data_IF_100120414013
#
_entry.id   IF_100120414013
#
_cell.length_a   1.000
_cell.length_b   1.000
_cell.length_c   1.000
_cell.angle_alpha   90.00
_cell.angle_beta   90.00
_cell.angle_gamma   90.00
#
_symmetry.space_group_name_H-M   'P 1'
#
loop_
_entity.id
_entity.type
_entity.pdbx_description
1 polymer ?
#
# COMPACT_ATOMS: atom_id res chain seq x y z
N UNK A 1 -16.13 -16.72 -10.16
CA UNK A 1 -14.81 -16.15 -9.38
C UNK A 1 -14.67 -14.50 -10.01
N UNK A 2 -14.52 -13.72 -9.60
CA UNK A 2 -14.14 -12.65 -9.67
C UNK A 2 -12.55 -12.51 -9.00
N UNK A 3 -11.77 -12.77 -10.19
CA UNK A 3 -10.41 -12.34 -10.36
C UNK A 3 -10.16 -10.65 -9.80
N UNK A 4 -10.37 -10.50 -8.26
CA UNK A 4 -10.26 -9.29 -7.72
C UNK A 4 -8.20 -9.01 -8.11
N UNK A 5 -8.18 -8.20 -8.63
CA UNK A 5 -6.84 -7.80 -9.29
C UNK A 5 -6.59 -6.94 -8.04
N UNK A 6 -5.38 -7.62 -7.15
CA UNK A 6 -5.22 -6.20 -5.66
C UNK A 6 -4.77 -5.55 -6.76
N UNK A 7 -4.62 -4.05 -6.08
CA UNK A 7 -4.47 -3.10 -6.47
C UNK A 7 -2.86 -3.06 -6.88
N UNK A 8 -2.21 -2.38 -8.10
CA UNK A 8 -0.63 -3.03 -8.14
C UNK A 8 -0.88 -1.54 -8.87
N UNK A 9 0.22 -0.86 -8.70
CA UNK A 9 1.33 -0.01 -9.15
C UNK A 9 2.65 0.29 -9.77
N UNK A 10 2.84 0.72 -11.58
CA UNK A 10 3.94 0.83 -11.47
C UNK A 10 4.58 2.14 -12.14
N UNK A 11 5.78 1.70 -10.93
CA UNK A 11 6.68 2.92 -11.84
C UNK A 11 8.01 2.60 -12.85
N UNK A 12 8.55 3.89 -13.51
CA UNK A 12 9.41 4.26 -14.88
C UNK A 12 10.36 4.84 -14.41
N UNK A 13 11.68 4.52 -14.90
CA UNK A 13 12.76 5.76 -14.91
C UNK A 13 13.18 5.68 -13.47
N UNK A 14 12.60 4.86 -12.27
CA UNK A 14 14.31 4.99 -11.20
C UNK A 14 15.42 4.72 -11.86
N UNK A 15 16.36 5.20 -10.37
CA UNK A 15 17.60 4.58 -10.66
C UNK A 15 17.78 3.06 -9.80
N UNK A 16 18.63 2.13 -10.42
CA UNK A 16 18.56 0.91 -9.92
C UNK A 16 18.40 1.12 -8.61
N UNK A 17 17.67 -0.04 -7.87
CA UNK A 17 17.26 -0.26 -6.38
C UNK A 17 17.77 -1.15 -5.79
N UNK A 18 18.82 -1.15 -4.90
CA UNK A 18 19.39 -2.07 -4.13
C UNK A 18 18.25 -2.80 -3.04
N UNK A 19 18.92 -4.28 -2.37
CA UNK A 19 17.73 -4.47 -1.64
C UNK A 19 17.73 -3.88 -0.27
N UNK A 20 18.64 -3.09 -0.21
CA UNK A 20 18.27 -2.02 1.14
C UNK A 20 17.18 -1.01 0.89
N UNK A 21 17.01 -0.64 -0.68
CA UNK A 21 16.26 0.54 -0.85
C UNK A 21 15.02 -0.26 -0.92
N UNK A 22 15.51 -1.53 -1.29
CA UNK A 22 13.61 -2.45 -1.37
C UNK A 22 12.94 -2.58 0.24
N UNK A 23 13.88 -3.01 0.80
CA UNK A 23 13.46 -3.17 2.16
C UNK A 23 12.99 -1.73 2.77
N UNK A 24 14.02 -1.13 2.71
CA UNK A 24 13.24 0.32 3.33
C UNK A 24 11.90 0.86 2.79
N UNK A 25 11.88 0.51 1.51
CA UNK A 25 10.55 1.28 0.43
C UNK A 25 9.31 0.03 0.95
N UNK A 26 9.66 -1.41 1.27
CA UNK A 26 8.64 -2.08 1.99
C UNK A 26 7.83 -1.47 3.55
N UNK A 27 9.01 -1.28 4.36
CA UNK A 27 8.60 -0.43 5.51
C UNK A 27 8.14 0.73 5.27
N UNK A 28 8.18 1.88 4.55
CA UNK A 28 7.49 3.01 4.29
C UNK A 28 5.89 2.58 3.81
N UNK A 29 6.49 1.79 2.70
CA UNK A 29 4.77 1.78 2.25
C UNK A 29 4.41 0.62 3.43
N UNK A 30 4.61 -0.14 4.53
CA UNK A 30 3.47 0.04 5.53
C UNK A 30 3.17 0.97 6.77
N UNK A 31 3.97 1.85 6.57
CA UNK A 31 3.88 2.78 7.10
C UNK A 31 2.75 3.80 6.83
N UNK A 32 3.16 3.94 5.50
CA UNK A 32 1.74 4.88 5.04
C UNK A 32 0.81 4.14 5.16
N UNK A 33 0.49 2.98 4.51
CA UNK A 33 -0.88 2.16 4.53
C UNK A 33 -1.33 2.11 6.40
N UNK A 34 -0.80 1.74 7.49
CA UNK A 34 -1.29 2.14 8.89
C UNK A 34 -1.75 3.43 9.05
N UNK A 35 -1.15 4.39 8.86
CA UNK A 35 -1.00 5.64 9.04
C UNK A 35 -2.48 5.94 8.11
N UNK A 36 -2.80 5.77 6.85
CA UNK A 36 -4.20 6.31 6.05
C UNK A 36 -5.13 5.14 6.65
N UNK A 37 -5.07 3.96 7.28
CA UNK A 37 -6.36 3.57 7.84
C UNK A 37 -6.43 3.89 9.06
N UNK A 38 -5.68 4.33 9.93
CA UNK A 38 -6.05 4.69 11.10
C UNK A 38 -6.08 6.67 11.14
N UNK A 39 -6.49 6.92 10.04
CA UNK A 39 -6.83 8.41 9.65
C UNK A 39 -8.81 7.97 9.18
N UNK A 40 -8.44 7.13 8.80
CA UNK A 40 -10.28 6.95 8.29
C UNK A 40 -11.05 6.29 9.44
N UNK A 41 -10.30 5.01 9.48
CA UNK A 41 -11.09 4.32 11.17
C UNK A 41 -10.03 4.39 12.14
N UNK A 42 -10.68 4.43 13.73
CA UNK A 42 -10.10 4.16 14.74
C UNK A 42 -9.99 3.01 15.15
N UNK A 43 -8.77 2.97 15.26
CA UNK A 43 -7.99 1.69 15.46
C UNK A 43 -8.69 0.81 16.51
N UNK A 44 -9.54 1.28 17.47
CA UNK A 44 -9.90 0.85 18.48
C UNK A 44 -11.41 -0.45 17.84
N UNK A 45 -11.83 0.07 16.86
CA UNK A 45 -12.92 -0.36 15.76
C UNK A 45 -12.70 -1.47 14.86
N UNK A 46 -11.20 -1.58 15.03
CA UNK A 46 -10.27 -2.38 13.93
C UNK A 46 -10.48 -4.29 14.68
N UNK A 47 -11.26 -5.32 14.03
CA UNK A 47 -11.55 -6.77 15.33
C UNK A 47 -10.12 -7.21 14.65
N UNK A 48 -9.34 -7.10 12.99
CA UNK A 48 -8.37 -8.02 12.69
C UNK A 48 -8.10 -6.88 11.57
N UNK A 49 -6.45 -6.49 11.08
CA UNK A 49 -6.42 -6.39 9.75
C UNK A 49 -5.20 -6.90 9.29
N UNK A 50 -4.17 -7.37 8.45
CA UNK A 50 -3.20 -7.51 7.83
C UNK A 50 -2.84 -7.02 6.67
N UNK A 51 -1.52 -6.56 6.19
CA UNK A 51 -1.13 -6.06 5.23
C UNK A 51 0.33 -6.83 4.45
N UNK A 52 -0.24 -7.28 3.57
CA UNK A 52 0.94 -7.76 2.23
C UNK A 52 1.41 -6.48 1.12
N UNK A 53 2.68 -6.68 1.81
CA UNK A 53 3.55 -6.18 0.30
C UNK A 53 4.27 -6.84 -0.42
N UNK A 54 3.98 -7.04 -1.75
CA UNK A 54 5.00 -7.04 -2.86
C UNK A 54 5.62 -5.90 -3.55
N UNK A 55 7.11 -6.15 -3.69
CA UNK A 55 7.76 -5.51 -4.29
C UNK A 55 8.58 -6.18 -5.43
N UNK A 56 8.27 -6.19 -6.96
CA UNK A 56 8.99 -6.57 -7.90
C UNK A 56 9.90 -5.26 -8.48
N UNK A 57 10.99 -5.98 -8.71
CA UNK A 57 12.23 -4.78 -9.12
C UNK A 57 12.64 -5.68 -10.53
N UNK A 58 12.64 -6.85 -11.01
CA UNK A 58 12.91 -7.86 -11.96
C UNK A 58 13.30 -6.93 -13.38
N UNK A 59 12.47 -5.88 -14.24
CA UNK A 59 12.63 -5.36 -15.81
C UNK A 59 12.14 -4.14 -15.66
N UNK A 60 13.55 -3.56 -15.25
CA UNK A 60 13.39 -1.70 -15.63
C UNK A 60 12.25 -0.92 -14.72
N UNK A 61 11.07 -1.59 -14.21
CA UNK A 61 10.16 -0.79 -13.52
C UNK A 61 10.18 -1.57 -12.33
N UNK A 62 9.43 -0.72 -11.25
CA UNK A 62 9.25 -1.23 -9.80
C UNK A 62 7.66 -1.50 -9.71
N UNK A 63 7.16 -2.55 -9.64
CA UNK A 63 5.80 -3.08 -9.13
C UNK A 63 5.70 -2.91 -7.96
N UNK A 64 4.71 -2.71 -7.33
CA UNK A 64 4.32 -2.34 -5.74
C UNK A 64 2.90 -2.59 -5.60
N UNK A 65 2.69 -4.34 -5.61
CA UNK A 65 1.46 -4.78 -5.08
C UNK A 65 0.95 -4.57 -3.07
N UNK A 66 0.39 -3.79 -3.29
CA UNK A 66 -0.29 -4.03 -1.45
C UNK A 66 -1.66 -4.47 -1.42
N UNK A 67 -1.93 -5.73 -0.74
CA UNK A 67 -2.92 -6.37 -0.32
C UNK A 67 -3.42 -6.09 1.27
N UNK A 68 -4.61 -6.02 1.66
CA UNK A 68 -5.24 -5.45 2.81
C UNK A 68 -6.27 -6.44 3.36
N UNK A 69 -5.92 -7.00 3.60
CA UNK A 69 -7.07 -7.75 4.87
C UNK A 69 -7.43 -6.88 6.20
N UNK A 70 -8.68 -6.27 5.81
CA UNK A 70 -10.00 -5.83 6.60
C UNK A 70 -11.18 -6.56 7.56
N UNK A 71 -10.81 -6.52 8.81
CA UNK A 71 -12.19 -7.03 9.17
C UNK A 71 -12.56 -6.29 10.63
N UNK A 72 -13.82 -5.87 10.23
CA UNK A 72 -14.54 -4.77 11.17
C UNK A 72 -15.85 -4.86 11.98
N UNK A 73 -15.86 -4.97 12.78
CA UNK A 73 -17.29 -5.36 13.38
C UNK A 73 -18.49 -4.49 12.96
N UNK A 74 -19.82 -5.69 12.67
CA UNK A 74 -20.98 -4.78 11.70
C UNK A 74 -21.12 -3.95 12.18
N UNK A 75 -21.47 -3.68 13.43
CA UNK A 75 -22.32 -2.98 14.71
C UNK A 75 -22.22 -1.22 14.04
N UNK A 76 -20.69 -0.97 13.68
CA UNK A 76 -20.25 0.16 12.97
C UNK A 76 -20.46 0.45 11.95
N UNK A 77 -21.13 -0.08 10.74
CA UNK A 77 -22.01 0.08 9.45
C UNK A 77 -20.37 0.13 8.54
N UNK A 78 -19.39 0.32 8.83
CA UNK A 78 -18.88 0.52 7.50
C UNK A 78 -18.39 -0.55 6.81
N UNK A 79 -17.82 0.09 5.45
CA UNK A 79 -18.23 -0.28 4.28
C UNK A 79 -16.15 -0.69 4.18
N UNK A 80 -15.88 -2.15 4.42
CA UNK A 80 -14.34 -2.58 4.47
C UNK A 80 -13.59 -1.78 3.35
N UNK A 81 -14.20 -2.50 1.95
CA UNK A 81 -13.70 -2.54 0.43
C UNK A 81 -13.33 -1.09 0.37
N UNK A 82 -14.38 0.13 0.69
CA UNK A 82 -14.79 1.65 0.59
C UNK A 82 -13.08 1.87 1.25
N UNK A 83 -13.03 1.45 2.63
CA UNK A 83 -12.17 2.18 3.78
C UNK A 83 -10.23 1.36 2.81
N UNK A 84 -10.69 0.45 2.09
CA UNK A 84 -9.42 0.15 1.66
C UNK A 84 -9.12 0.36 0.82
N UNK A 85 -9.96 0.92 -0.33
CA UNK A 85 -9.34 1.45 -1.67
C UNK A 85 -9.20 3.10 -1.11
N UNK A 86 -9.76 3.56 -0.51
CA UNK A 86 -9.48 5.26 0.16
C UNK A 86 -7.57 4.67 0.35
N UNK A 87 -7.28 3.91 1.31
CA UNK A 87 -6.19 4.15 2.28
C UNK A 87 -5.24 3.77 1.21
N UNK A 88 -5.21 2.66 0.10
CA UNK A 88 -4.81 2.73 -0.81
C UNK A 88 -4.36 3.55 -2.03
N UNK A 89 -5.40 4.29 -2.43
CA UNK A 89 -5.61 5.43 -3.08
C UNK A 89 -4.27 7.07 -2.38
N UNK A 90 -4.43 7.47 -1.31
CA UNK A 90 -3.73 7.36 -0.82
C UNK A 90 -2.16 7.77 -0.46
N UNK A 91 -2.21 6.09 -0.28
CA UNK A 91 -0.63 4.99 -0.07
C UNK A 91 -0.12 5.15 -1.35
N UNK A 92 -0.56 4.74 -1.90
CA UNK A 92 -0.20 5.29 -3.85
C UNK A 92 0.12 6.69 -4.44
N UNK A 93 -0.57 7.42 -3.98
CA UNK A 93 -0.30 9.07 -4.47
C UNK A 93 1.40 9.73 -3.66
N UNK A 94 1.38 9.02 -2.31
CA UNK A 94 2.23 9.54 -1.54
C UNK A 94 3.58 8.81 -1.69
N UNK A 95 3.54 7.73 -2.29
CA UNK A 95 4.58 6.70 -2.59
C UNK A 95 5.23 7.43 -3.77
N UNK A 96 3.86 7.60 -4.53
CA UNK A 96 4.43 7.81 -6.08
C UNK A 96 5.57 9.53 -5.55
N UNK A 97 5.12 10.54 -4.79
CA UNK A 97 6.21 11.79 -4.45
C UNK A 97 7.51 10.76 -3.61
N UNK A 98 7.63 9.86 -2.93
CA UNK A 98 8.19 9.23 -2.22
C UNK A 98 9.65 8.81 -2.84
N UNK A 99 8.72 8.26 -3.72
CA UNK A 99 9.69 7.77 -5.47
C UNK A 99 10.20 8.31 -6.49
N UNK A 100 9.67 9.45 -6.85
CA UNK A 100 10.28 10.84 -7.34
C UNK A 100 11.26 11.18 -6.49
N UNK A 101 11.34 11.46 -5.35
CA UNK A 101 12.07 12.44 -4.47
C UNK A 101 13.55 11.61 -3.94
N UNK A 102 13.30 10.63 -4.26
CA UNK A 102 14.44 9.92 -3.67
C UNK A 102 15.35 8.69 -4.59
N UNK A 103 14.54 8.40 -5.48
CA UNK A 103 14.64 6.97 -6.27
C UNK A 103 14.63 7.17 -7.70
N UNK A 104 14.34 8.64 -8.01
CA UNK A 104 14.27 9.36 -9.95
C UNK A 104 15.52 9.17 -10.36
N UNK A 105 16.01 9.22 -11.21
CA UNK A 105 17.14 9.47 -11.86
C UNK A 105 17.39 10.79 -12.57
#
# INVERSE_FOLDING_TARGET
MSDEESPQITFLGLRELTESDIEQLSDEVLQLVRKYLSEIIPQHNVDHYDVTIDIDNSEENLIVDIDIDLNLPPRFGYDEEKIIQETLDKTFLELEKILKENFSS
#
